data_IF_069486720066
#
_entry.id   IF_069486720066
#
_cell.length_a   1.000
_cell.length_b   1.000
_cell.length_c   1.000
_cell.angle_alpha   90.00
_cell.angle_beta   90.00
_cell.angle_gamma   90.00
#
_symmetry.space_group_name_H-M   'P 1'
#
loop_
_entity.id
_entity.type
_entity.pdbx_description
1 polymer ?
#
# COMPACT_ATOMS: atom_id res chain seq x y z
N UNK A 1 15.22 -21.80 21.47
CA UNK A 1 15.18 -20.59 19.96
C UNK A 1 16.01 -20.70 18.91
N UNK A 2 16.48 -21.70 17.93
CA UNK A 2 16.89 -21.96 16.88
C UNK A 2 17.38 -20.65 16.04
N UNK A 3 18.55 -19.87 16.13
CA UNK A 3 18.61 -18.67 15.11
C UNK A 3 18.83 -19.11 13.73
N UNK A 4 18.08 -18.07 12.57
CA UNK A 4 18.09 -18.86 11.20
C UNK A 4 19.73 -18.37 10.92
N UNK A 5 19.69 -19.69 10.10
CA UNK A 5 21.14 -19.53 9.46
C UNK A 5 21.76 -17.98 8.47
N UNK A 6 22.96 -17.29 8.69
CA UNK A 6 23.40 -15.95 7.84
C UNK A 6 22.91 -16.66 6.66
N UNK A 7 22.34 -15.72 5.50
CA UNK A 7 22.01 -15.70 4.35
C UNK A 7 23.37 -15.55 3.72
N UNK A 8 23.31 -16.62 3.10
CA UNK A 8 25.03 -16.77 2.27
C UNK A 8 24.84 -16.37 0.75
N UNK A 9 25.27 -15.91 -0.16
CA UNK A 9 25.13 -15.00 -1.55
C UNK A 9 24.80 -16.18 -2.69
N UNK A 10 25.43 -17.32 -1.98
CA UNK A 10 25.21 -19.02 -2.32
C UNK A 10 23.76 -19.40 -2.50
N UNK A 11 22.80 -19.14 -1.48
CA UNK A 11 21.78 -19.18 -1.24
C UNK A 11 20.93 -18.69 -2.18
N UNK A 12 21.32 -18.00 -2.95
CA UNK A 12 20.67 -16.98 -4.15
C UNK A 12 20.53 -17.04 -5.54
N UNK A 13 21.56 -18.17 -5.42
CA UNK A 13 21.26 -18.63 -6.72
C UNK A 13 20.94 -20.10 -6.82
N UNK A 14 20.19 -20.61 -8.06
CA UNK A 14 19.65 -21.73 -8.08
C UNK A 14 20.19 -22.41 -8.88
N UNK A 15 20.78 -23.70 -8.91
CA UNK A 15 21.48 -24.60 -10.14
C UNK A 15 20.30 -25.04 -11.30
N UNK A 16 20.64 -24.80 -13.05
CA UNK A 16 19.53 -25.15 -13.36
C UNK A 16 19.33 -26.49 -13.16
N UNK A 17 20.01 -27.57 -12.54
CA UNK A 17 19.57 -29.16 -12.29
C UNK A 17 18.76 -28.78 -11.46
N UNK A 18 18.73 -28.00 -9.99
CA UNK A 18 18.40 -27.76 -9.21
C UNK A 18 16.75 -27.73 -9.53
N UNK A 19 16.57 -26.74 -10.28
CA UNK A 19 15.51 -26.33 -11.34
C UNK A 19 14.51 -27.19 -11.55
N UNK A 20 15.58 -28.23 -12.40
CA UNK A 20 15.22 -29.32 -13.60
C UNK A 20 14.72 -30.62 -12.55
N UNK A 21 14.88 -30.62 -11.34
CA UNK A 21 15.02 -31.48 -10.26
C UNK A 21 13.60 -31.15 -9.78
N UNK A 22 13.65 -29.40 -9.28
CA UNK A 22 12.27 -29.32 -8.08
C UNK A 22 11.07 -29.08 -9.11
N UNK A 23 11.27 -29.19 -10.92
CA UNK A 23 9.94 -28.95 -11.74
C UNK A 23 9.45 -30.64 -11.58
N UNK A 24 10.48 -31.78 -12.26
CA UNK A 24 9.94 -32.58 -11.81
C UNK A 24 9.29 -33.15 -10.66
N UNK A 25 9.50 -33.01 -9.39
CA UNK A 25 9.40 -33.15 -8.32
C UNK A 25 8.05 -33.34 -7.84
N UNK A 26 8.01 -31.79 -8.72
CA UNK A 26 6.21 -31.21 -8.64
C UNK A 26 5.36 -31.90 -9.28
N UNK A 27 5.75 -31.83 -10.59
CA UNK A 27 5.06 -33.09 -11.71
C UNK A 27 4.54 -34.42 -11.45
N UNK A 28 5.92 -35.14 -10.45
CA UNK A 28 4.93 -36.31 -9.80
C UNK A 28 4.31 -36.16 -8.59
N UNK A 29 4.51 -35.01 -7.87
CA UNK A 29 3.75 -35.28 -6.48
C UNK A 29 1.85 -34.86 -7.68
N UNK A 30 1.92 -33.92 -8.63
CA UNK A 30 0.55 -33.56 -9.07
C UNK A 30 -0.07 -34.56 -9.80
N UNK A 31 0.63 -35.35 -10.71
CA UNK A 31 0.26 -36.46 -11.06
C UNK A 31 -0.41 -38.10 -9.91
N UNK A 32 0.35 -37.85 -8.93
CA UNK A 32 0.32 -38.69 -7.37
C UNK A 32 -1.33 -38.08 -7.49
N UNK A 33 -1.29 -36.90 -6.95
CA UNK A 33 -2.72 -36.56 -6.46
C UNK A 33 -3.67 -36.68 -7.32
N UNK A 34 -4.17 -36.25 -8.56
CA UNK A 34 -4.91 -36.59 -9.76
C UNK A 34 -5.16 -38.71 -9.14
N UNK A 35 -3.87 -39.10 -9.46
CA UNK A 35 -4.17 -40.96 -9.57
C UNK A 35 -4.85 -40.98 -8.38
N UNK A 36 -4.51 -40.19 -7.07
CA UNK A 36 -5.94 -40.77 -6.35
C UNK A 36 -7.03 -40.14 -6.01
N UNK A 37 -7.19 -38.66 -6.65
CA UNK A 37 -8.85 -38.48 -7.20
C UNK A 37 -9.71 -39.39 -7.97
N UNK A 38 -8.82 -40.56 -8.59
CA UNK A 38 -9.48 -41.11 -9.86
C UNK A 38 -9.55 -40.41 -11.17
N UNK A 39 -9.11 -39.06 -10.87
CA UNK A 39 -9.18 -38.20 -11.88
C UNK A 39 -8.01 -38.27 -13.24
N UNK A 40 -8.31 -37.89 -14.42
CA UNK A 40 -7.19 -37.66 -15.39
C UNK A 40 -6.84 -36.19 -14.73
N UNK A 41 -5.16 -35.97 -14.48
CA UNK A 41 -4.62 -34.28 -14.61
C UNK A 41 -5.37 -34.00 -16.30
N UNK A 42 -5.19 -32.79 -15.44
CA UNK A 42 -6.19 -31.64 -16.81
C UNK A 42 -5.03 -31.80 -17.06
N UNK A 43 -4.75 -31.25 -18.73
CA UNK A 43 -3.59 -31.54 -19.85
C UNK A 43 -2.75 -30.36 -19.22
N UNK A 44 -1.46 -29.97 -19.35
CA UNK A 44 -0.66 -29.05 -18.78
C UNK A 44 -1.16 -27.46 -19.63
N UNK A 45 -1.39 -26.69 -18.60
CA UNK A 45 -0.84 -25.52 -19.21
C UNK A 45 0.06 -25.41 -20.39
N UNK A 46 -0.15 -25.18 -21.70
CA UNK A 46 1.32 -25.04 -22.04
C UNK A 46 1.93 -23.70 -21.80
N UNK A 47 3.20 -23.44 -20.95
CA UNK A 47 4.41 -23.01 -20.70
C UNK A 47 4.28 -21.21 -21.50
N UNK A 48 3.71 -20.29 -20.75
CA UNK A 48 3.69 -19.15 -21.28
C UNK A 48 4.67 -18.72 -22.19
N UNK A 49 4.38 -18.57 -23.11
CA UNK A 49 6.00 -18.13 -24.24
C UNK A 49 6.16 -17.24 -23.54
N UNK A 50 7.69 -17.25 -23.07
CA UNK A 50 8.16 -16.23 -22.12
C UNK A 50 8.08 -14.49 -22.81
N UNK A 51 7.90 -13.81 -22.12
CA UNK A 51 7.64 -12.63 -22.95
C UNK A 51 8.09 -12.46 -23.80
N UNK A 52 8.40 -11.64 -24.97
CA UNK A 52 9.21 -11.82 -25.69
C UNK A 52 9.93 -9.95 -26.09
N UNK A 53 9.48 -9.60 -24.79
CA UNK A 53 10.34 -8.66 -24.36
C UNK A 53 12.04 -8.60 -23.73
N UNK A 54 12.91 -7.99 -24.03
CA UNK A 54 14.53 -7.63 -23.92
C UNK A 54 14.26 -7.75 -22.63
N UNK A 55 15.07 -8.00 -21.73
CA UNK A 55 15.36 -7.53 -20.40
C UNK A 55 15.28 -5.65 -20.01
N UNK A 56 15.74 -5.07 -20.96
CA UNK A 56 15.39 -3.70 -20.87
C UNK A 56 14.10 -3.25 -20.73
N UNK A 57 13.31 -3.53 -21.24
CA UNK A 57 11.94 -3.32 -21.44
C UNK A 57 10.91 -3.91 -20.01
N UNK A 58 11.13 -4.87 -19.75
CA UNK A 58 11.10 -5.04 -18.76
C UNK A 58 11.40 -4.80 -17.12
N UNK A 59 12.39 -4.45 -16.99
CA UNK A 59 13.19 -3.73 -16.37
C UNK A 59 12.62 -2.30 -16.34
N UNK A 60 12.49 -1.32 -17.21
CA UNK A 60 11.65 -0.04 -17.71
C UNK A 60 10.37 -0.36 -17.05
N UNK A 61 9.84 -1.10 -17.34
CA UNK A 61 7.81 -1.40 -17.18
C UNK A 61 7.98 -1.57 -15.48
N UNK A 62 8.81 -2.42 -15.40
CA UNK A 62 8.91 -2.28 -13.60
C UNK A 62 9.05 -1.06 -12.32
N UNK A 63 10.28 -0.55 -13.48
CA UNK A 63 10.68 1.10 -13.13
C UNK A 63 9.32 1.86 -13.14
N UNK A 64 9.14 2.14 -13.96
CA UNK A 64 7.52 3.07 -14.46
C UNK A 64 6.47 2.61 -13.66
N UNK A 65 5.87 1.14 -13.55
CA UNK A 65 4.81 0.69 -12.61
C UNK A 65 5.55 1.17 -11.17
N UNK A 66 6.16 1.15 -10.59
CA UNK A 66 6.71 1.26 -9.34
C UNK A 66 7.11 2.78 -8.92
N UNK A 67 7.26 3.65 -9.78
CA UNK A 67 7.32 5.12 -10.37
C UNK A 67 5.53 5.78 -9.95
N UNK A 68 4.53 5.15 -11.12
CA UNK A 68 3.50 5.68 -11.14
C UNK A 68 2.70 5.13 -9.74
N UNK A 69 2.78 3.72 -9.14
CA UNK A 69 2.62 3.83 -7.81
C UNK A 69 3.03 4.79 -7.20
N UNK A 70 3.92 5.29 -6.67
CA UNK A 70 4.35 6.29 -5.77
C UNK A 70 3.68 6.94 -6.12
N UNK A 71 3.84 7.46 -7.33
CA UNK A 71 2.97 9.22 -7.92
C UNK A 71 1.70 8.93 -7.36
N UNK A 72 0.59 8.38 -7.49
CA UNK A 72 -0.43 7.66 -6.89
C UNK A 72 -0.66 7.59 -5.85
N UNK A 73 0.44 6.74 -4.80
CA UNK A 73 0.07 7.28 -3.15
C UNK A 73 0.21 8.56 -2.93
N UNK A 74 1.50 9.47 -3.19
CA UNK A 74 1.66 10.92 -2.94
C UNK A 74 0.86 11.71 -3.31
N UNK A 75 -0.09 11.44 -4.32
CA UNK A 75 -1.06 12.78 -4.78
C UNK A 75 -1.58 13.03 -3.89
N UNK A 76 -1.40 14.33 -3.92
CA UNK A 76 -2.47 15.16 -2.90
C UNK A 76 -3.74 15.16 -3.05
N UNK A 77 -4.57 14.48 -3.69
CA UNK A 77 -5.99 14.12 -3.66
C UNK A 77 -6.35 12.94 -2.81
N UNK A 78 -5.34 12.24 -2.62
CA UNK A 78 -5.71 11.14 -1.56
C UNK A 78 -4.85 11.61 -0.22
N UNK A 79 -4.19 12.68 -0.05
CA UNK A 79 -3.80 12.65 1.43
C UNK A 79 -5.15 13.43 2.41
N UNK A 80 -5.97 13.92 1.70
CA UNK A 80 -7.04 14.43 2.73
C UNK A 80 -8.79 14.05 1.96
N UNK A 81 -9.33 13.34 3.13
CA UNK A 81 -11.07 12.78 2.80
C UNK A 81 -11.91 14.10 2.86
N UNK A 82 -12.96 14.17 2.07
CA UNK A 82 -14.27 15.35 2.30
C UNK A 82 -14.37 15.50 4.13
N UNK A 83 -14.87 16.49 4.63
CA UNK A 83 -15.21 16.37 5.75
C UNK A 83 -16.71 15.48 5.63
N UNK A 84 -16.92 15.10 6.46
CA UNK A 84 -18.45 14.67 7.26
C UNK A 84 -19.16 16.21 7.29
N UNK A 85 -20.68 15.57 7.86
CA UNK A 85 -21.53 16.57 7.85
C UNK A 85 -21.57 16.93 9.57
N UNK A 86 -21.19 16.19 10.35
CA UNK A 86 -20.74 16.57 11.81
C UNK A 86 -19.84 17.03 12.24
N UNK A 87 -18.33 16.73 11.51
CA UNK A 87 -16.92 17.68 11.29
C UNK A 87 -17.31 18.60 10.73
N UNK A 88 -18.47 19.07 9.75
CA UNK A 88 -18.68 20.41 9.13
C UNK A 88 -19.71 21.06 10.67
N UNK A 89 -20.15 20.40 11.14
CA UNK A 89 -20.81 21.31 12.38
C UNK A 89 -20.28 21.36 13.57
N UNK A 90 -19.11 20.68 13.89
CA UNK A 90 -18.33 20.86 14.89
C UNK A 90 -17.14 22.05 14.56
N UNK A 91 -16.60 22.48 13.06
CA UNK A 91 -16.03 23.36 13.16
C UNK A 91 -17.09 24.94 12.97
N UNK A 92 -17.82 24.64 12.97
CA UNK A 92 -19.10 25.91 12.94
C UNK A 92 -18.84 26.02 14.37
N UNK A 93 -19.16 25.43 14.93
CA UNK A 93 -19.48 25.83 16.93
C UNK A 93 -18.10 25.91 17.26
N UNK A 94 -17.17 25.67 16.78
CA UNK A 94 -15.51 25.79 17.40
C UNK A 94 -15.41 27.04 16.96
N UNK A 95 -15.44 27.60 15.77
CA UNK A 95 -15.39 29.45 15.26
C UNK A 95 -16.43 30.27 15.98
N UNK A 96 -18.20 29.75 16.49
CA UNK A 96 -18.50 30.79 16.53
C UNK A 96 -18.27 30.47 18.12
N UNK A 97 -17.64 29.69 19.01
CA UNK A 97 -17.15 30.16 20.15
C UNK A 97 -16.19 31.31 20.05
N UNK A 98 -14.66 30.69 19.85
CA UNK A 98 -14.11 31.80 19.48
C UNK A 98 -14.44 33.14 19.24
N UNK A 99 -15.47 33.54 18.40
CA UNK A 99 -15.77 34.67 17.94
C UNK A 99 -16.68 35.35 19.16
N UNK A 100 -17.25 34.43 19.61
CA UNK A 100 -18.06 34.94 21.47
C UNK A 100 -17.17 35.43 21.99
N UNK A 101 -16.11 34.59 22.35
CA UNK A 101 -14.83 34.95 23.75
C UNK A 101 -14.25 36.17 22.70
N UNK A 102 -13.78 36.10 21.61
CA UNK A 102 -13.37 37.59 21.17
C UNK A 102 -14.22 38.81 21.64
N UNK A 103 -15.57 38.86 21.32
CA UNK A 103 -16.42 39.80 21.45
C UNK A 103 -16.90 39.98 22.99
N UNK A 104 -16.72 39.10 23.95
CA UNK A 104 -16.85 39.36 25.19
C UNK A 104 -14.99 39.59 25.84
N UNK A 105 -14.56 39.59 25.36
CA UNK A 105 -12.80 40.27 25.66
C UNK A 105 -12.56 41.61 24.92
N UNK A 106 -13.33 41.64 23.68
CA UNK A 106 -13.41 43.25 23.28
C UNK A 106 -14.75 44.07 24.08
N UNK A 107 -16.03 43.49 24.62
CA UNK A 107 -15.97 44.31 25.13
C UNK A 107 -16.07 44.50 26.42
N UNK A 108 -14.84 43.56 27.51
CA UNK A 108 -14.72 44.10 28.86
C UNK A 108 -13.18 45.48 28.40
N UNK A 109 -12.90 44.80 27.60
CA UNK A 109 -11.95 45.94 27.11
C UNK A 109 -12.33 47.72 26.87
N UNK A 110 -13.37 47.45 26.34
CA UNK A 110 -13.98 48.46 25.99
C UNK A 110 -14.92 49.16 27.48
N UNK A 111 -15.35 48.28 28.23
CA UNK A 111 -15.85 48.57 29.51
C UNK A 111 -14.84 49.44 30.54
N UNK A 112 -13.37 48.74 30.72
CA UNK A 112 -12.27 49.14 31.39
C UNK A 112 -12.11 50.36 30.45
N UNK A 113 -11.63 50.49 29.52
CA UNK A 113 -11.15 52.33 28.72
C UNK A 113 -12.31 53.53 29.78
N UNK A 114 -14.03 53.26 28.90
CA UNK A 114 -14.66 53.88 29.13
C UNK A 114 -14.66 54.20 30.53
N UNK A 115 -14.91 53.25 31.92
CA UNK A 115 -14.22 53.47 33.36
C UNK A 115 -13.08 54.66 34.00
N UNK A 116 -12.05 54.14 33.03
CA UNK A 116 -10.91 55.34 32.69
C UNK A 116 -11.38 57.14 32.62
N UNK A 117 -12.27 56.84 31.65
CA UNK A 117 -12.36 58.25 31.29
C UNK A 117 -13.71 58.96 32.01
N UNK A 118 -14.08 58.26 33.15
CA UNK A 118 -14.77 59.21 34.04
C UNK A 118 -14.07 59.52 34.85
#
# INVERSE_FOLDING_TARGET
MSSPPPSSVASRFVSQTELEQAKATREEQWRAAYARLGQEPPPQRAEDVGDGRSLYERLQTNKAAKEEQWQEQHKLSKQFRALEEDEILFLRQAAAARDAEEAARKRAERQEVEGFRE
#
